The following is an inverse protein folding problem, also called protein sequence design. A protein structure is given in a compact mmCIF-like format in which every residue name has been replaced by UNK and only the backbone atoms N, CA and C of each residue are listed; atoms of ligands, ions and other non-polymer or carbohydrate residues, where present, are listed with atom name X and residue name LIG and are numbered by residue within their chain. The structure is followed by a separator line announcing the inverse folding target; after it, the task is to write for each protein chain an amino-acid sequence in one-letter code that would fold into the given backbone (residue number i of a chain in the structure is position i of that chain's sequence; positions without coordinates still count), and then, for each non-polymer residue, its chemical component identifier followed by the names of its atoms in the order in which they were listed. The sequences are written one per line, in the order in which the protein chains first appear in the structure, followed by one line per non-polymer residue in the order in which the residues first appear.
data_IF_201387220161
#
_entry.id   IF_201387220161
#
_cell.length_a   1.000
_cell.length_b   1.000
_cell.length_c   1.000
_cell.angle_alpha   90.00
_cell.angle_beta   90.00
_cell.angle_gamma   90.00
#
_symmetry.space_group_name_H-M   'P 1'
#
loop_
_entity.id
_entity.type
_entity.pdbx_description
1 polymer ?
#
# COMPACT_ATOMS: atom_id res chain seq x y z
N UNK A 1 23.30 -19.91 5.36
CA UNK A 1 22.78 -19.12 6.16
C UNK A 1 23.56 -17.84 6.89
N UNK A 2 22.95 -16.69 6.34
CA UNK A 2 23.73 -15.27 6.85
C UNK A 2 23.69 -15.07 8.40
N UNK A 3 24.78 -14.27 8.64
CA UNK A 3 24.67 -13.60 9.95
C UNK A 3 24.65 -11.96 9.97
N UNK A 4 23.98 -11.24 10.36
CA UNK A 4 23.58 -9.94 10.56
C UNK A 4 24.14 -9.64 11.88
N UNK A 5 25.21 -8.81 12.02
CA UNK A 5 26.07 -8.00 13.15
C UNK A 5 25.86 -6.73 13.28
N UNK A 6 24.90 -5.86 12.61
CA UNK A 6 24.62 -4.06 12.55
C UNK A 6 23.32 -4.15 12.08
N UNK A 7 22.39 -3.26 12.19
CA UNK A 7 21.44 -2.57 11.86
C UNK A 7 21.95 -2.20 10.13
N UNK A 8 23.06 -1.48 9.88
CA UNK A 8 23.22 -1.15 8.59
C UNK A 8 23.50 -2.02 7.67
N UNK A 9 23.34 -3.61 8.06
CA UNK A 9 23.75 -4.29 7.34
C UNK A 9 22.75 -4.98 7.07
N UNK A 10 21.91 -5.02 8.14
CA UNK A 10 20.27 -5.58 8.20
C UNK A 10 19.30 -4.39 7.53
N UNK A 11 19.40 -3.32 7.52
CA UNK A 11 18.66 -2.26 6.57
C UNK A 11 19.32 -2.47 5.10
N UNK A 12 20.69 -2.12 4.81
CA UNK A 12 20.66 -2.70 3.24
C UNK A 12 20.73 -4.11 2.60
N UNK A 13 20.47 -4.91 3.30
CA UNK A 13 19.64 -6.00 2.97
C UNK A 13 18.39 -5.88 2.34
N UNK A 14 17.56 -5.44 3.68
CA UNK A 14 16.28 -4.78 3.20
C UNK A 14 16.17 -3.97 1.96
N UNK A 15 16.79 -2.72 1.74
CA UNK A 15 16.64 -2.02 0.61
C UNK A 15 17.18 -2.71 -0.53
N UNK A 16 18.17 -3.90 -0.58
CA UNK A 16 18.10 -4.63 -1.97
C UNK A 16 17.50 -6.01 -2.07
N UNK A 17 16.25 -6.26 -1.28
CA UNK A 17 15.47 -7.23 -1.55
C UNK A 17 14.50 -6.73 -3.13
N UNK A 18 14.48 -7.82 -4.00
CA UNK A 18 13.99 -8.19 -4.59
C UNK A 18 13.09 -9.34 -4.99
N UNK A 19 12.43 -9.74 -6.07
CA UNK A 19 11.68 -11.22 -6.34
C UNK A 19 12.81 -12.23 -6.28
N UNK A 20 13.56 -12.18 -6.42
CA UNK A 20 14.48 -12.72 -7.01
C UNK A 20 15.45 -13.53 -5.90
N UNK A 21 15.69 -12.60 -4.40
CA UNK A 21 16.01 -12.75 -3.38
C UNK A 21 14.57 -12.61 -1.97
N UNK A 22 13.29 -12.70 -2.37
CA UNK A 22 11.77 -12.28 -1.62
C UNK A 22 12.13 -13.05 -0.50
N UNK A 23 13.05 -14.03 -0.15
CA UNK A 23 12.86 -14.91 1.08
C UNK A 23 14.78 -14.98 1.84
N UNK A 24 15.01 -14.93 2.93
CA UNK A 24 16.14 -14.60 3.42
C UNK A 24 16.24 -14.91 4.74
N UNK A 25 17.12 -16.08 5.31
CA UNK A 25 17.08 -16.05 6.27
C UNK A 25 18.57 -15.95 6.92
N UNK A 26 18.57 -15.53 8.04
CA UNK A 26 19.94 -14.83 9.01
C UNK A 26 19.69 -15.05 10.71
N UNK A 27 20.73 -15.16 11.43
CA UNK A 27 21.07 -15.32 12.67
C UNK A 27 21.34 -14.17 13.00
N UNK A 28 21.30 -13.27 14.48
CA UNK A 28 21.50 -11.95 15.03
C UNK A 28 22.38 -12.54 16.06
N UNK A 29 23.62 -12.53 16.53
CA UNK A 29 24.14 -13.45 17.55
C UNK A 29 23.34 -12.56 19.16
N UNK A 30 23.13 -13.53 19.42
CA UNK A 30 22.69 -13.11 21.36
C UNK A 30 21.05 -13.25 21.13
N UNK A 31 20.06 -13.11 20.02
CA UNK A 31 18.97 -12.83 19.69
C UNK A 31 18.29 -14.09 18.55
N UNK A 32 19.12 -14.77 18.07
CA UNK A 32 18.66 -16.19 17.64
C UNK A 32 18.65 -16.11 15.89
N UNK A 33 17.55 -16.85 15.73
CA UNK A 33 17.07 -16.92 13.89
C UNK A 33 15.86 -16.06 13.23
N UNK A 34 16.16 -15.69 12.77
CA UNK A 34 15.05 -14.30 11.73
C UNK A 34 14.99 -15.00 10.17
N UNK A 35 13.96 -14.86 9.82
CA UNK A 35 13.31 -14.66 8.20
C UNK A 35 13.14 -13.58 8.16
N UNK A 36 13.55 -12.81 7.00
CA UNK A 36 13.06 -11.74 6.33
C UNK A 36 12.33 -12.02 4.88
N UNK A 37 10.41 -12.03 4.95
CA UNK A 37 9.86 -11.72 3.55
C UNK A 37 9.80 -10.79 2.65
N UNK A 38 9.91 -10.47 1.48
CA UNK A 38 9.34 -9.31 0.38
C UNK A 38 8.57 -9.94 0.38
N UNK A 39 7.14 -9.05 0.98
CA UNK A 39 5.77 -8.98 0.14
C UNK A 39 5.28 -8.09 -0.16
N UNK A 40 6.21 -8.45 -1.64
CA UNK A 40 5.27 -7.27 -2.66
C UNK A 40 3.83 -7.54 -3.01
N UNK A 41 3.19 -5.85 -2.59
CA UNK A 41 1.94 -5.94 -3.41
C UNK A 41 2.08 -5.88 -4.17
N UNK A 42 1.74 -6.38 -5.28
CA UNK A 42 1.44 -6.81 -6.60
C UNK A 42 1.68 -5.24 -7.01
N UNK A 43 2.76 -4.50 -7.93
CA UNK A 43 3.10 -3.34 -8.74
C UNK A 43 0.97 -2.71 -9.32
N UNK A 44 0.07 -3.53 -9.02
CA UNK A 44 -1.09 -2.78 -9.52
C UNK A 44 -1.18 -1.62 -8.93
N UNK A 45 -0.34 -0.68 -9.74
CA UNK A 45 -0.65 0.69 -9.36
C UNK A 45 -1.85 1.06 -9.99
N UNK A 46 -2.92 2.06 -8.99
CA UNK A 46 -3.96 2.39 -9.46
C UNK A 46 -3.92 2.87 -10.60
N UNK A 47 -2.67 3.28 -11.48
CA UNK A 47 -2.98 3.56 -13.64
C UNK A 47 -3.36 2.10 -13.77
N UNK A 48 -2.74 1.07 -13.01
CA UNK A 48 -2.91 -0.54 -14.03
C UNK A 48 -4.32 -0.72 -13.87
N UNK A 49 -5.63 -0.52 -12.28
CA UNK A 49 -6.10 -0.62 -12.08
C UNK A 49 -7.61 0.18 -13.09
N UNK A 50 -7.24 1.37 -13.42
CA UNK A 50 -7.92 2.76 -13.59
C UNK A 50 -7.79 1.74 -15.47
N UNK A 51 -6.78 1.18 -15.99
CA UNK A 51 -6.22 1.12 -17.75
C UNK A 51 -7.35 -0.18 -17.51
N UNK A 52 -6.89 -1.07 -16.45
CA UNK A 52 -8.08 -2.15 -16.75
C UNK A 52 -9.53 -2.47 -16.36
N UNK A 53 -10.11 -0.98 -15.81
CA UNK A 53 -11.38 -0.73 -15.29
C UNK A 53 -12.12 0.90 -15.65
N UNK A 54 -12.93 0.66 -16.93
CA UNK A 54 -13.44 2.15 -17.33
C UNK A 54 -14.16 2.56 -16.73
N UNK A 55 -15.17 1.71 -15.98
CA UNK A 55 -15.97 2.59 -14.75
C UNK A 55 -15.22 3.33 -13.92
N UNK A 56 -14.33 2.45 -13.23
CA UNK A 56 -13.16 3.11 -11.84
C UNK A 56 -12.50 4.27 -12.90
N UNK A 57 -11.96 4.86 -14.11
CA UNK A 57 -11.34 5.70 -14.77
C UNK A 57 -12.70 7.02 -14.53
N UNK A 58 -13.61 6.56 -15.13
CA UNK A 58 -14.67 7.21 -15.40
C UNK A 58 -15.27 8.11 -13.80
N UNK A 59 -15.17 7.55 -13.14
CA UNK A 59 -15.79 7.94 -11.44
C UNK A 59 -14.36 8.50 -11.25
N UNK A 60 -12.98 8.05 -11.76
CA UNK A 60 -11.94 8.80 -10.73
C UNK A 60 -12.21 11.10 -11.71
N UNK A 61 -12.42 11.14 -12.94
CA UNK A 61 -12.57 11.81 -14.00
C UNK A 61 -13.55 12.77 -13.35
N UNK A 62 -14.67 12.03 -13.52
CA UNK A 62 -15.98 13.18 -12.75
C UNK A 62 -15.73 13.61 -11.21
N UNK A 63 -14.83 12.69 -10.30
CA UNK A 63 -14.91 13.28 -9.26
C UNK A 63 -14.03 14.15 -9.19
N UNK A 64 -12.47 14.06 -10.08
CA UNK A 64 -11.70 15.38 -10.26
C UNK A 64 -12.29 16.43 -11.14
N UNK A 65 -13.48 16.08 -11.76
CA UNK A 65 -14.34 17.59 -12.65
C UNK A 65 -14.91 18.58 -11.66
N UNK A 66 -15.59 17.65 -10.64
CA UNK A 66 -16.58 18.15 -9.15
C UNK A 66 -16.06 18.82 -8.12
N UNK A 67 -14.78 18.00 -8.15
CA UNK A 67 -13.84 18.88 -6.97
C UNK A 67 -13.45 20.11 -7.23
N UNK A 68 -12.95 20.78 -9.01
CA UNK A 68 -12.28 21.47 -9.30
C UNK A 68 -13.81 22.76 -9.78
N UNK A 69 -15.16 21.90 -9.70
CA UNK A 69 -16.38 23.06 -9.25
C UNK A 69 -16.22 23.51 -7.91
N UNK A 70 -15.91 23.10 -7.47
CA UNK A 70 -16.05 22.96 -5.93
C UNK A 70 -17.77 22.21 -5.14
N UNK A 71 -17.98 21.33 -6.04
CA UNK A 71 -18.63 20.83 -5.35
C UNK A 71 -18.44 19.32 -4.37
N UNK A 72 -17.32 19.36 -3.34
CA UNK A 72 -16.82 18.72 -2.66
C UNK A 72 -17.90 18.73 -1.39
N UNK A 73 -17.76 17.47 -0.48
CA UNK A 73 -18.52 17.64 0.85
C UNK A 73 -17.44 17.44 1.75
N UNK A 74 -17.10 17.50 2.93
CA UNK A 74 -16.89 17.96 3.84
C UNK A 74 -17.20 16.65 4.93
N UNK A 75 -16.57 16.08 5.60
CA UNK A 75 -16.30 14.51 6.41
C UNK A 75 -17.45 15.43 6.87
N UNK A 76 -17.38 16.57 7.46
CA UNK A 76 -19.08 16.33 8.86
C UNK A 76 -20.34 16.83 8.02
N UNK A 77 -20.48 17.18 6.63
CA UNK A 77 -21.75 17.63 6.08
C UNK A 77 -21.85 16.11 5.56
N UNK A 78 -21.07 14.99 5.26
CA UNK A 78 -20.91 13.72 5.07
C UNK A 78 -21.95 13.03 5.83
N UNK A 79 -21.66 12.95 7.24
CA UNK A 79 -21.65 12.39 8.40
C UNK A 79 -23.57 12.96 8.88
N UNK A 80 -23.48 14.40 8.83
CA UNK A 80 -25.00 15.01 8.60
C UNK A 80 -25.64 14.58 7.65
N UNK A 81 -25.15 13.92 6.69
CA UNK A 81 -26.45 13.53 5.50
C UNK A 81 -26.42 12.14 5.69
N UNK A 82 -25.63 11.51 6.34
CA UNK A 82 -26.29 9.92 7.09
C UNK A 82 -27.15 9.60 7.64
N UNK A 83 -27.76 8.90 7.65
CA UNK A 83 -29.02 8.36 8.83
C UNK A 83 -29.59 7.16 9.15
N UNK A 84 -29.76 6.41 10.17
CA UNK A 84 -29.91 5.22 10.26
C UNK A 84 -30.39 4.53 9.07
N UNK A 85 -31.57 4.78 8.21
CA UNK A 85 -32.19 4.43 7.30
C UNK A 85 -31.18 4.11 5.80
N UNK A 86 -29.86 4.34 5.99
CA UNK A 86 -29.36 4.62 4.75
C UNK A 86 -28.08 3.02 4.97
N UNK A 87 -28.26 2.27 6.19
CA UNK A 87 -27.61 1.21 6.67
C UNK A 87 -28.39 0.16 7.01
N UNK A 88 -29.87 0.05 6.76
CA UNK A 88 -30.93 -0.97 6.47
C UNK A 88 -30.55 -1.27 5.40
#
# INVERSE_FOLDING_TARGET
MGFIESSEELMNRIENMDRDNSVFQFSIPGKGKFTLVLQEEDENSIKSDVEKNPQLKQMIEESKSEYKKGKGMSTSELLNSLSAKNFE
#
